data_IF_275602584374
#
_entry.id   IF_275602584374
#
_cell.length_a   1.000
_cell.length_b   1.000
_cell.length_c   1.000
_cell.angle_alpha   90.00
_cell.angle_beta   90.00
_cell.angle_gamma   90.00
#
_symmetry.space_group_name_H-M   'P 1'
#
loop_
_entity.id
_entity.type
_entity.pdbx_description
1 polymer ?
#
# COMPACT_ATOMS: atom_id res chain seq x y z
N UNK A 1 -1.83 -8.07 -21.47
CA UNK A 1 -2.39 -9.32 -21.36
C UNK A 1 -3.59 -9.45 -20.50
N UNK A 2 -3.93 -9.01 -19.02
CA UNK A 2 -4.42 -8.66 -18.01
C UNK A 2 -6.05 -7.75 -18.98
N UNK A 3 -5.77 -6.63 -19.26
CA UNK A 3 -6.60 -5.96 -19.82
C UNK A 3 -7.75 -6.35 -20.48
N UNK A 4 -7.71 -7.09 -21.45
CA UNK A 4 -8.55 -7.51 -21.76
C UNK A 4 -9.76 -8.89 -21.01
N UNK A 5 -9.10 -9.29 -20.11
CA UNK A 5 -9.46 -10.40 -19.00
C UNK A 5 -10.53 -9.02 -18.25
N UNK A 6 -9.99 -8.46 -17.48
CA UNK A 6 -10.38 -7.44 -16.46
C UNK A 6 -11.52 -6.41 -17.45
N UNK A 7 -11.58 -6.25 -18.43
CA UNK A 7 -12.50 -5.36 -19.08
C UNK A 7 -13.56 -6.42 -19.53
N UNK A 8 -13.21 -7.72 -20.00
CA UNK A 8 -14.71 -8.44 -19.81
C UNK A 8 -15.03 -8.72 -18.35
N UNK A 9 -14.47 -9.03 -17.65
CA UNK A 9 -14.75 -9.37 -16.48
C UNK A 9 -15.62 -7.77 -15.43
N UNK A 10 -15.29 -6.85 -16.03
CA UNK A 10 -15.71 -5.38 -15.77
C UNK A 10 -17.02 -5.17 -16.19
N UNK A 11 -16.93 -5.77 -17.14
CA UNK A 11 -19.01 -5.55 -18.15
C UNK A 11 -20.14 -6.78 -17.11
N UNK A 12 -19.27 -7.67 -16.75
CA UNK A 12 -20.28 -8.58 -15.96
C UNK A 12 -20.64 -8.10 -14.60
N UNK A 13 -19.66 -7.37 -14.09
CA UNK A 13 -19.81 -6.67 -12.58
C UNK A 13 -18.94 -7.68 -11.72
N UNK A 14 -17.72 -8.80 -12.45
CA UNK A 14 -17.48 -9.51 -11.27
C UNK A 14 -16.03 -9.32 -10.44
N UNK A 15 -15.83 -7.84 -10.15
CA UNK A 15 -15.16 -7.25 -8.97
C UNK A 15 -15.87 -6.66 -8.02
N UNK A 16 -16.68 -7.76 -6.94
CA UNK A 16 -17.17 -7.46 -6.23
C UNK A 16 -17.07 -6.11 -5.22
N UNK A 17 -15.67 -6.12 -4.76
CA UNK A 17 -15.11 -5.09 -3.83
C UNK A 17 -14.88 -3.90 -4.38
N UNK A 18 -14.34 -3.71 -5.52
CA UNK A 18 -14.10 -2.46 -5.85
C UNK A 18 -12.33 -1.72 -5.05
N UNK A 19 -12.18 -2.91 -4.30
CA UNK A 19 -10.86 -2.52 -2.90
C UNK A 19 -9.85 -3.48 -3.79
N UNK A 20 -8.79 -2.87 -3.98
CA UNK A 20 -7.28 -3.51 -4.22
C UNK A 20 -6.67 -3.29 -3.23
N UNK A 21 -5.72 -4.64 -3.39
CA UNK A 21 -4.34 -4.69 -2.51
C UNK A 21 -3.23 -4.34 -3.43
N UNK A 22 -2.34 -3.67 -3.71
CA UNK A 22 -1.22 -3.39 -4.61
C UNK A 22 0.37 -3.28 -3.54
N UNK A 23 1.22 -4.12 -4.14
CA UNK A 23 2.38 -4.66 -3.92
C UNK A 23 3.43 -4.31 -4.78
N UNK A 24 4.86 -4.49 -4.54
CA UNK A 24 6.07 -4.58 -5.33
C UNK A 24 6.24 -6.16 -5.32
N UNK A 25 6.30 -6.60 -6.43
CA UNK A 25 6.89 -8.00 -6.53
C UNK A 25 8.76 -7.68 -6.69
N UNK A 26 9.68 -8.52 -6.24
CA UNK A 26 11.16 -8.60 -6.65
C UNK A 26 11.54 -10.03 -7.14
N UNK A 27 11.73 -10.29 -8.85
CA UNK A 27 12.05 -11.32 -9.33
C UNK A 27 13.36 -10.77 -9.55
N UNK A 28 13.85 -11.81 -9.00
CA UNK A 28 15.44 -11.98 -8.80
C UNK A 28 16.08 -12.29 -10.04
N UNK A 29 17.51 -11.67 -10.69
CA UNK A 29 17.94 -11.85 -12.48
C UNK A 29 19.18 -12.84 -11.46
N UNK A 30 19.27 -13.68 -12.32
CA UNK A 30 20.54 -14.92 -12.11
C UNK A 30 21.83 -14.63 -12.98
N UNK A 31 21.77 -14.22 -14.21
CA UNK A 31 22.48 -13.89 -15.36
C UNK A 31 23.45 -12.89 -15.00
N UNK A 32 24.40 -12.55 -16.25
CA UNK A 32 25.20 -11.38 -15.80
C UNK A 32 25.04 -10.43 -15.42
N UNK A 33 25.41 -9.91 -14.67
CA UNK A 33 24.89 -7.97 -13.78
C UNK A 33 25.25 -7.33 -14.72
N UNK A 34 26.58 -7.30 -15.40
CA UNK A 34 27.74 -6.42 -16.69
C UNK A 34 26.82 -6.51 -17.80
N UNK A 35 26.34 -7.77 -18.23
CA UNK A 35 25.43 -7.66 -19.35
C UNK A 35 24.27 -7.44 -19.42
N UNK A 36 22.94 -7.24 -18.12
CA UNK A 36 22.04 -7.14 -17.48
C UNK A 36 21.41 -5.15 -17.59
N UNK A 37 22.19 -4.47 -16.95
CA UNK A 37 22.28 -3.32 -16.54
C UNK A 37 20.72 -3.04 -15.55
N UNK A 38 20.44 -3.93 -15.15
CA UNK A 38 19.32 -4.12 -13.93
C UNK A 38 19.33 -3.49 -12.90
N UNK A 39 18.50 -2.57 -12.43
CA UNK A 39 18.57 -2.37 -11.13
C UNK A 39 18.94 -3.34 -9.99
N UNK A 40 19.45 -2.87 -8.75
CA UNK A 40 19.45 -3.95 -7.77
C UNK A 40 18.30 -3.59 -6.54
N UNK A 41 17.17 -4.28 -6.80
CA UNK A 41 16.24 -4.41 -5.43
C UNK A 41 16.25 -5.17 -4.70
N UNK A 42 16.30 -5.05 -3.62
CA UNK A 42 16.05 -5.49 -1.99
C UNK A 42 15.15 -7.39 -1.96
N UNK A 43 15.97 -8.06 -1.56
CA UNK A 43 15.54 -9.49 -1.60
C UNK A 43 15.18 -9.95 -0.13
N UNK A 44 14.00 -9.71 0.30
CA UNK A 44 14.13 -10.03 2.09
C UNK A 44 14.58 -11.57 2.52
N UNK A 45 14.45 -12.75 1.53
CA UNK A 45 14.72 -13.94 2.31
C UNK A 45 16.54 -13.84 2.41
N UNK A 46 17.24 -12.87 1.43
CA UNK A 46 19.04 -12.80 1.66
C UNK A 46 19.27 -11.99 2.26
N UNK A 47 18.12 -10.73 2.81
CA UNK A 47 18.82 -9.46 2.99
C UNK A 47 19.89 -8.62 2.41
N UNK A 48 19.20 -8.70 1.51
CA UNK A 48 20.48 -8.01 -0.06
C UNK A 48 20.00 -7.40 -0.68
N UNK A 49 20.37 -6.47 -1.92
CA UNK A 49 19.77 -6.07 -2.82
C UNK A 49 20.57 -6.62 -3.92
N UNK A 50 19.74 -7.05 -5.10
CA UNK A 50 20.45 -7.88 -6.22
C UNK A 50 20.06 -7.85 -7.60
N UNK A 51 20.96 -7.35 -8.58
CA UNK A 51 20.21 -7.57 -9.96
C UNK A 51 18.72 -8.17 -9.70
N UNK A 52 17.51 -7.43 -10.43
CA UNK A 52 16.28 -7.79 -10.33
C UNK A 52 15.03 -7.41 -11.23
N UNK A 53 14.35 -7.16 -11.68
CA UNK A 53 13.10 -7.20 -11.88
C UNK A 53 11.91 -6.63 -10.92
N UNK A 54 11.79 -5.21 -10.75
CA UNK A 54 10.33 -4.92 -10.07
C UNK A 54 9.56 -5.74 -10.85
N UNK A 55 8.37 -5.52 -10.25
CA UNK A 55 6.44 -5.85 -10.41
C UNK A 55 6.04 -5.16 -9.83
N UNK A 56 5.30 -4.12 -10.18
CA UNK A 56 4.31 -3.36 -9.31
C UNK A 56 2.92 -4.20 -9.57
N UNK A 57 2.17 -4.78 -9.13
CA UNK A 57 0.73 -5.40 -9.15
C UNK A 57 -0.23 -5.16 -8.30
N UNK A 58 -1.63 -4.98 -8.54
CA UNK A 58 -2.81 -4.73 -8.58
C UNK A 58 -3.52 -6.11 -8.08
N UNK A 59 -4.42 -6.63 -6.79
CA UNK A 59 -4.73 -7.84 -6.50
C UNK A 59 -6.44 -7.31 -6.06
N UNK A 60 -7.43 -8.01 -7.10
CA UNK A 60 -8.94 -7.56 -6.20
C UNK A 60 -9.34 -8.19 -5.08
N UNK A 61 -9.28 -7.70 -3.85
CA UNK A 61 -9.78 -8.16 -2.63
C UNK A 61 -10.69 -9.52 -2.10
N UNK A 62 -12.49 -9.12 -3.07
CA UNK A 62 -13.09 -9.88 -3.02
C UNK A 62 -13.10 -11.27 -4.01
N UNK A 63 -12.00 -11.43 -4.89
CA UNK A 63 -12.28 -12.62 -5.97
C UNK A 63 -10.47 -13.26 -5.94
N UNK A 64 -9.40 -12.62 -5.71
CA UNK A 64 -8.06 -12.63 -4.89
C UNK A 64 -7.61 -12.63 -6.59
N UNK A 65 -8.19 -11.92 -7.64
CA UNK A 65 -7.64 -11.67 -8.90
C UNK A 65 -6.75 -10.87 -9.27
N UNK A 66 -5.65 -11.04 -9.80
CA UNK A 66 -4.58 -10.27 -10.29
C UNK A 66 -5.21 -9.50 -11.28
N UNK A 67 -5.63 -7.64 -11.34
CA UNK A 67 -5.85 -7.51 -12.22
C UNK A 67 -4.92 -6.35 -13.01
N UNK A 68 -3.52 -5.97 -12.10
CA UNK A 68 -2.55 -5.29 -12.86
C UNK A 68 -1.34 -5.67 -12.65
N UNK A 69 -0.64 -6.01 -13.53
CA UNK A 69 0.84 -5.72 -13.23
C UNK A 69 1.63 -5.36 -14.03
N UNK A 70 2.95 -4.14 -13.36
CA UNK A 70 3.92 -3.57 -14.37
C UNK A 70 5.21 -4.05 -14.21
N UNK A 71 6.06 -4.70 -15.45
CA UNK A 71 7.39 -5.50 -14.77
C UNK A 71 7.75 -3.84 -15.59
N UNK A 72 9.20 -4.51 -14.84
CA UNK A 72 10.81 -3.41 -15.35
C UNK A 72 10.13 -2.12 -14.75
N UNK A 73 10.04 -2.09 -13.38
CA UNK A 73 9.24 -1.02 -12.85
C UNK A 73 10.54 -0.10 -12.10
N UNK A 74 11.36 1.33 -12.17
CA UNK A 74 12.06 1.54 -12.17
C UNK A 74 12.03 2.15 -10.55
N UNK A 75 13.35 2.31 -10.14
CA UNK A 75 13.35 2.65 -8.49
C UNK A 75 12.77 4.11 -8.34
N UNK A 76 12.94 5.06 -9.57
CA UNK A 76 12.09 6.31 -9.71
C UNK A 76 11.09 6.64 -10.02
N UNK A 77 10.10 5.31 -10.38
CA UNK A 77 8.95 4.89 -10.72
C UNK A 77 7.70 4.33 -9.90
N UNK A 78 8.65 4.00 -8.84
CA UNK A 78 7.77 2.88 -7.70
C UNK A 78 7.19 4.01 -7.10
N UNK A 79 6.97 4.87 -6.91
CA UNK A 79 6.31 6.49 -6.35
C UNK A 79 5.07 6.77 -6.85
N UNK A 80 4.88 6.05 -8.55
CA UNK A 80 4.21 6.68 -8.66
C UNK A 80 2.97 5.54 -9.48
N UNK A 81 3.31 4.11 -9.11
CA UNK A 81 2.58 3.18 -9.33
C UNK A 81 0.89 3.37 -8.55
N UNK A 82 0.58 3.85 -7.58
CA UNK A 82 -0.88 3.69 -7.17
C UNK A 82 -1.45 4.56 -7.96
N UNK A 83 -0.97 5.71 -8.81
CA UNK A 83 -1.56 6.83 -9.29
C UNK A 83 -1.56 6.03 -10.76
N UNK A 84 -0.83 5.80 -11.28
CA UNK A 84 -0.73 4.79 -12.66
C UNK A 84 -1.85 3.51 -12.58
N UNK A 85 -2.26 2.85 -11.48
CA UNK A 85 -3.04 1.83 -11.24
C UNK A 85 -4.35 2.58 -11.99
N UNK A 86 -4.72 3.58 -10.39
CA UNK A 86 -6.00 4.08 -10.53
C UNK A 86 -6.19 4.69 -11.95
N UNK A 87 -5.23 5.30 -12.86
CA UNK A 87 -5.34 5.79 -14.37
C UNK A 87 -5.59 4.53 -15.15
N UNK A 88 -5.09 3.45 -15.01
CA UNK A 88 -5.27 2.15 -15.64
C UNK A 88 -6.87 1.76 -15.28
N UNK A 89 -6.88 1.31 -14.14
CA UNK A 89 -8.42 0.68 -13.79
C UNK A 89 -9.55 2.02 -14.20
N UNK A 90 -9.63 3.17 -14.08
CA UNK A 90 -10.48 4.28 -15.04
C UNK A 90 -10.39 4.02 -16.21
N UNK A 91 -9.47 3.70 -16.68
CA UNK A 91 -9.33 3.71 -18.75
C UNK A 91 -9.84 2.59 -18.92
N UNK A 92 -9.65 1.13 -18.58
CA UNK A 92 -9.97 0.17 -18.61
C UNK A 92 -11.68 -0.57 -18.16
N UNK A 93 -12.02 0.18 -16.79
CA UNK A 93 -13.18 -0.41 -16.47
C UNK A 93 -14.39 1.12 -16.71
N UNK A 94 -14.08 2.45 -16.53
CA UNK A 94 -14.73 3.68 -16.84
C UNK A 94 -15.15 3.91 -15.52
N UNK A 95 -14.02 3.53 -14.30
CA UNK A 95 -14.64 3.61 -12.59
C UNK A 95 -13.18 4.24 -12.29
N UNK A 96 -13.52 5.05 -11.13
CA UNK A 96 -12.25 4.99 -10.47
C UNK A 96 -12.46 3.68 -9.32
N UNK A 97 -11.21 3.37 -8.65
CA UNK A 97 -11.39 1.91 -7.99
C UNK A 97 -12.00 2.91 -6.03
N UNK A 98 -12.50 1.84 -5.51
CA UNK A 98 -13.47 2.51 -4.29
C UNK A 98 -12.39 2.59 -3.30
N UNK A 99 -11.13 1.79 -2.95
CA UNK A 99 -10.53 1.49 -1.98
C UNK A 99 -8.86 0.79 -2.46
N UNK A 100 -7.84 1.56 -1.98
CA UNK A 100 -6.55 1.20 -2.23
C UNK A 100 -5.96 0.79 -0.84
N UNK A 101 -5.44 -0.43 -0.65
CA UNK A 101 -4.53 -0.40 -0.04
C UNK A 101 -3.08 -0.72 -0.39
N UNK A 102 -2.07 -0.14 0.00
CA UNK A 102 -0.47 -0.36 0.06
C UNK A 102 0.07 0.04 0.47
N UNK A 103 1.77 -0.05 0.71
CA UNK A 103 2.60 0.15 1.41
C UNK A 103 3.39 1.44 0.91
N UNK A 104 3.73 2.22 2.27
CA UNK A 104 4.14 3.83 1.93
C UNK A 104 5.00 4.16 0.87
N UNK A 105 5.77 3.07 0.67
CA UNK A 105 7.16 3.77 -0.90
C UNK A 105 6.45 3.69 -2.05
N UNK A 106 4.56 3.15 -2.08
CA UNK A 106 4.23 3.38 -3.62
C UNK A 106 3.87 4.66 -3.93
N UNK A 107 3.81 5.20 -3.18
CA UNK A 107 3.15 6.97 -3.30
C UNK A 107 4.24 7.85 -3.07
N UNK A 108 3.47 9.20 -2.85
CA UNK A 108 3.92 10.08 -2.47
C UNK A 108 3.34 11.31 -1.44
N UNK A 109 3.02 12.08 -1.01
CA UNK A 109 2.22 13.14 -0.48
C UNK A 109 1.31 13.60 -1.59
N UNK A 110 2.28 13.77 -2.61
CA UNK A 110 1.14 14.41 -3.59
C UNK A 110 0.32 13.69 -3.99
N UNK A 111 0.78 12.04 -4.55
CA UNK A 111 -0.38 11.41 -4.62
C UNK A 111 -1.22 10.84 -3.74
N UNK A 112 -1.01 10.90 -2.46
CA UNK A 112 -1.99 10.90 -1.23
C UNK A 112 -2.99 11.93 -1.70
N UNK A 113 -2.72 13.24 -1.73
CA UNK A 113 -3.24 14.33 -2.30
C UNK A 113 -4.29 14.36 -3.34
N UNK A 114 -3.83 13.34 -4.52
CA UNK A 114 -4.51 12.93 -6.23
C UNK A 114 -5.42 12.27 -5.58
N UNK A 115 -5.43 11.05 -5.08
CA UNK A 115 -6.49 10.31 -3.96
C UNK A 115 -8.13 10.68 -3.50
N UNK A 116 -7.20 11.56 -2.46
CA UNK A 116 -7.82 12.36 -1.27
C UNK A 116 -9.23 13.06 -2.54
N UNK A 117 -8.23 14.45 -3.53
CA UNK A 117 -9.45 15.33 -4.54
C UNK A 117 -10.64 14.07 -5.29
N UNK A 118 -9.65 12.74 -5.69
CA UNK A 118 -10.34 12.63 -6.54
C UNK A 118 -11.28 11.24 -5.68
N UNK A 119 -11.62 11.38 -4.57
CA UNK A 119 -12.15 10.89 -3.55
C UNK A 119 -12.04 8.93 -3.08
N UNK A 120 -10.92 8.45 -4.11
CA UNK A 120 -10.61 7.36 -3.46
C UNK A 120 -10.48 7.13 -1.81
N UNK A 121 -10.85 5.82 -1.23
CA UNK A 121 -10.39 5.62 -0.36
C UNK A 121 -9.15 4.91 -0.11
N UNK A 122 -8.53 4.88 0.67
CA UNK A 122 -6.89 4.41 1.02
C UNK A 122 -6.34 4.42 2.35
N UNK A 123 -5.74 2.90 2.16
CA UNK A 123 -4.89 2.60 3.71
C UNK A 123 -3.47 2.23 3.94
N UNK A 124 -2.65 3.25 3.80
CA UNK A 124 -1.81 2.93 4.03
C UNK A 124 -0.90 3.03 4.93
N UNK A 125 0.84 2.57 5.49
CA UNK A 125 1.49 2.65 6.30
C UNK A 125 2.42 4.41 5.98
N UNK A 126 2.36 5.17 7.35
CA UNK A 126 3.41 6.60 7.43
C UNK A 126 4.40 5.92 8.51
N UNK A 127 5.57 6.68 7.77
CA UNK A 127 6.90 6.76 8.46
C UNK A 127 6.76 7.23 9.98
N UNK A 128 7.30 6.42 10.57
CA UNK A 128 7.48 7.02 12.07
C UNK A 128 8.21 7.91 12.49
N UNK A 129 8.16 9.20 12.66
CA UNK A 129 8.42 10.52 12.52
C UNK A 129 8.51 10.65 14.22
N UNK A 130 10.14 10.31 14.90
CA UNK A 130 10.55 10.24 16.14
C UNK A 130 9.97 11.61 17.03
N UNK A 131 9.38 12.53 16.57
CA UNK A 131 8.54 13.83 17.54
C UNK A 131 7.27 13.33 17.32
N UNK A 132 7.06 12.70 16.46
CA UNK A 132 5.62 12.57 16.42
C UNK A 132 5.35 10.84 17.13
N UNK A 133 6.28 10.09 17.35
CA UNK A 133 5.94 8.60 18.24
C UNK A 133 6.26 9.29 19.73
N UNK A 134 6.81 10.09 20.19
CA UNK A 134 7.46 10.62 21.26
C UNK A 134 6.37 11.17 22.16
N UNK A 135 5.17 11.93 21.18
CA UNK A 135 3.98 12.90 21.26
C UNK A 135 3.16 11.68 21.31
N UNK A 136 2.45 10.44 20.71
CA UNK A 136 1.64 9.65 20.91
C UNK A 136 1.95 8.72 21.92
N UNK A 137 3.14 8.90 22.63
CA UNK A 137 3.15 7.97 23.86
C UNK A 137 3.26 8.21 25.28
N UNK A 138 3.06 9.60 25.14
CA UNK A 138 2.58 10.58 26.20
C UNK A 138 1.10 10.70 26.08
N UNK A 139 0.38 10.26 25.86
CA UNK A 139 -1.23 10.50 25.48
C UNK A 139 -1.56 9.27 26.74
N UNK A 140 -2.52 9.87 27.23
CA UNK A 140 -2.93 9.05 28.62
C UNK A 140 -3.65 7.65 27.78
N UNK A 141 -3.53 6.42 29.10
CA UNK A 141 -4.28 5.14 28.46
C UNK A 141 -5.67 5.33 27.93
N UNK A 142 -6.28 6.23 28.99
CA UNK A 142 -7.67 6.98 28.23
C UNK A 142 -7.74 7.22 26.76
N UNK A 143 -6.83 8.02 26.19
CA UNK A 143 -7.14 8.15 24.69
C UNK A 143 -6.89 6.99 24.18
N UNK A 144 -6.68 5.16 24.57
CA UNK A 144 -6.36 4.10 23.68
C UNK A 144 -7.68 3.19 23.71
N UNK A 145 -8.25 2.90 22.72
CA UNK A 145 -9.20 2.01 22.72
C UNK A 145 -8.37 0.88 22.18
N UNK A 146 -8.73 -0.13 22.98
CA UNK A 146 -8.09 -2.12 23.01
C UNK A 146 -9.46 -2.39 21.89
N UNK A 147 -8.73 -3.09 20.47
CA UNK A 147 -9.50 -3.60 19.91
C UNK A 147 -9.12 -5.00 19.70
N UNK A 148 -9.72 -6.06 19.26
CA UNK A 148 -10.01 -7.28 19.58
C UNK A 148 -9.67 -7.95 18.03
N UNK A 149 -8.57 -8.76 17.39
CA UNK A 149 -8.28 -9.10 16.25
C UNK A 149 -8.37 -10.76 16.06
N UNK A 150 -9.57 -11.20 14.99
CA UNK A 150 -9.91 -12.38 14.86
C UNK A 150 -8.64 -12.90 13.81
N UNK A 151 -8.12 -13.93 14.37
CA UNK A 151 -7.29 -15.04 13.08
C UNK A 151 -6.36 -16.10 14.07
N UNK A 152 -6.80 -17.02 13.45
CA UNK A 152 -6.10 -18.37 13.94
C UNK A 152 -4.32 -18.07 13.54
N UNK A 153 -3.63 -17.89 14.57
CA UNK A 153 -2.39 -17.63 14.97
C UNK A 153 -1.61 -16.27 15.52
N UNK A 154 -2.55 -15.82 15.67
CA UNK A 154 -2.32 -14.41 16.46
C UNK A 154 -1.68 -14.16 17.36
N UNK A 155 -0.37 -14.16 17.50
CA UNK A 155 0.24 -14.20 19.20
C UNK A 155 -0.40 -12.41 19.80
N UNK A 156 -0.21 -11.74 19.13
CA UNK A 156 -1.33 -10.22 19.65
C UNK A 156 -2.10 -10.27 18.68
N UNK A 157 -3.45 -10.65 20.06
CA UNK A 157 -4.76 -10.39 19.73
C UNK A 157 -5.34 -8.80 20.08
N UNK A 158 -4.69 -8.39 21.00
CA UNK A 158 -5.55 -6.74 21.50
C UNK A 158 -4.88 -6.02 21.47
N UNK A 159 -4.23 -5.30 20.56
CA UNK A 159 -3.86 -4.16 20.44
C UNK A 159 -4.55 -2.70 20.89
N UNK A 160 -3.85 -1.77 21.37
CA UNK A 160 -4.39 -0.29 21.36
C UNK A 160 -4.60 0.08 20.39
N UNK A 161 -5.31 0.85 20.01
CA UNK A 161 -5.28 1.92 18.74
C UNK A 161 -5.74 3.44 19.24
N UNK A 162 -5.81 4.24 18.83
CA UNK A 162 -5.53 5.56 18.88
C UNK A 162 -5.86 6.24 17.60
N UNK A 163 -6.98 6.91 17.47
CA UNK A 163 -7.25 7.57 15.97
C UNK A 163 -7.03 9.00 16.40
N UNK A 164 -6.60 9.79 15.28
CA UNK A 164 -7.05 11.58 15.11
C UNK A 164 -7.22 11.98 13.76
N UNK A 165 -7.67 13.06 13.58
CA UNK A 165 -7.77 13.74 11.88
C UNK A 165 -5.96 14.58 11.87
N UNK A 166 -5.22 13.83 11.22
CA UNK A 166 -4.11 14.80 10.51
C UNK A 166 -4.24 15.92 9.74
N UNK A 167 -3.17 16.86 9.06
CA UNK A 167 -3.20 17.62 8.09
C UNK A 167 -2.15 16.70 7.56
N UNK A 168 -1.51 16.08 6.63
CA UNK A 168 -0.11 15.90 5.39
C UNK A 168 0.13 17.14 4.50
N UNK A 169 1.08 17.13 4.66
CA UNK A 169 1.14 18.38 3.32
C UNK A 169 0.79 17.97 2.08
N UNK A 170 0.58 18.91 1.33
CA UNK A 170 -0.22 18.94 -0.16
C UNK A 170 -1.59 18.16 -0.40
N UNK A 171 -2.12 17.53 1.03
CA UNK A 171 -3.59 17.25 0.90
C UNK A 171 -4.44 18.32 1.42
N UNK A 172 -5.65 18.47 0.32
CA UNK A 172 -6.42 19.27 0.78
C UNK A 172 -7.13 19.43 2.02
N UNK A 173 -6.78 18.33 2.47
CA UNK A 173 -7.77 18.55 3.78
C UNK A 173 -7.34 17.39 4.85
N UNK A 174 -8.18 17.43 6.09
CA UNK A 174 -7.74 16.42 6.81
C UNK A 174 -7.80 15.00 6.93
N UNK A 175 -6.73 13.89 7.23
CA UNK A 175 -6.74 12.64 6.85
C UNK A 175 -7.21 12.09 8.45
N UNK A 176 -7.68 10.95 8.22
CA UNK A 176 -7.90 9.76 9.75
C UNK A 176 -6.46 8.92 9.64
N UNK A 177 -6.05 9.83 10.55
CA UNK A 177 -4.95 8.28 11.02
C UNK A 177 -5.20 7.64 12.20
N UNK A 178 -4.46 6.23 12.30
CA UNK A 178 -4.92 4.98 12.92
C UNK A 178 -3.65 4.74 13.38
N UNK A 179 -3.08 5.28 14.86
CA UNK A 179 -1.94 4.61 15.74
C UNK A 179 -2.20 3.38 16.45
N UNK A 180 -1.19 2.53 15.89
CA UNK A 180 -1.58 1.21 16.73
C UNK A 180 -0.11 0.69 17.34
N UNK A 181 -0.63 0.07 18.83
CA UNK A 181 0.90 -0.48 19.89
C UNK A 181 0.41 -1.66 20.35
N UNK A 182 1.06 -2.66 20.87
CA UNK A 182 1.26 -3.38 21.44
C UNK A 182 1.02 -5.14 20.25
N UNK A 183 1.48 -4.83 18.87
CA UNK A 183 1.66 -5.72 18.09
C UNK A 183 3.05 -6.42 18.14
N UNK A 184 3.77 -6.76 18.82
CA UNK A 184 4.58 -6.77 19.08
C UNK A 184 6.35 -6.23 18.82
N UNK A 185 6.34 -4.79 18.64
CA UNK A 185 7.20 -4.26 18.05
C UNK A 185 6.92 -2.78 19.53
N UNK A 186 8.26 -2.42 20.10
CA UNK A 186 8.70 -1.97 21.03
C UNK A 186 7.88 0.06 20.10
N UNK A 187 8.11 0.42 18.85
CA UNK A 187 7.76 1.82 18.38
C UNK A 187 6.11 1.29 17.87
N UNK A 188 4.95 2.10 17.85
CA UNK A 188 4.24 2.01 17.25
C UNK A 188 4.09 2.56 15.62
N UNK A 189 2.81 1.75 15.27
CA UNK A 189 2.68 1.44 13.73
C UNK A 189 1.32 2.86 13.42
N UNK A 190 1.86 3.59 12.41
CA UNK A 190 1.21 4.68 12.21
C UNK A 190 0.41 4.49 10.80
N UNK A 191 -0.89 4.31 10.48
CA UNK A 191 -1.98 4.43 9.23
C UNK A 191 -2.23 5.73 8.98
#
# INVERSE_FOLDING_TARGET
>A
MLEGVVRARASVAAYPSGSFNLDFHTIRHYGDPEATRLEKNYVPRRSQSVPSVAVAYAQEEGSEELVYAEADVLKREKRDQVLRFVEYWERVTGKLPEELVFDSQMTTHGGLAALQKQKVIFLTLRERQPKEVDRVLALPESAWTTVSLTGENRVYRHPRVYEEKIQLKDCPGKLRQIVARDLGKEAPMFL
#
